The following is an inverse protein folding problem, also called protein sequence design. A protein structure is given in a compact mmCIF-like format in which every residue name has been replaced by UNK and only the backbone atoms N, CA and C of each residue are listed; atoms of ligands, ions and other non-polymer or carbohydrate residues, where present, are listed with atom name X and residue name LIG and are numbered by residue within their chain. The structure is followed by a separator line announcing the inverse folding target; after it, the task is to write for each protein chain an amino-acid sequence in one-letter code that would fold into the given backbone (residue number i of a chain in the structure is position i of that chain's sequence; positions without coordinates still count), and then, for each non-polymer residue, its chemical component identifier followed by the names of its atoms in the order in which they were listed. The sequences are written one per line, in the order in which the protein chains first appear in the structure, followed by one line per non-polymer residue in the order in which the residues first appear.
data_IF_694257718372
#
_entry.id   IF_694257718372
#
_cell.length_a   1.000
_cell.length_b   1.000
_cell.length_c   1.000
_cell.angle_alpha   90.00
_cell.angle_beta   90.00
_cell.angle_gamma   90.00
#
_symmetry.space_group_name_H-M   'P 1'
#
loop_
_entity.id
_entity.type
_entity.pdbx_description
1 polymer ?
#
# COMPACT_ATOMS: atom_id res chain seq x y z
N UNK A 1 12.53 -2.49 -11.82
CA UNK A 1 13.88 -3.05 -11.57
C UNK A 1 14.96 -2.71 -10.90
N UNK A 2 15.47 -1.61 -11.78
CA UNK A 2 16.83 -1.15 -10.94
C UNK A 2 16.76 0.04 -10.07
N UNK A 3 15.21 0.83 -9.77
CA UNK A 3 15.01 1.13 -8.73
C UNK A 3 14.98 0.53 -7.10
N UNK A 4 14.68 -0.44 -7.48
CA UNK A 4 13.96 -1.63 -6.23
C UNK A 4 15.09 -2.01 -6.07
N UNK A 5 16.48 -2.02 -6.80
CA UNK A 5 17.84 -2.85 -6.44
C UNK A 5 18.41 -1.85 -5.76
N UNK A 6 18.22 -0.41 -6.12
CA UNK A 6 18.66 0.61 -5.16
C UNK A 6 18.14 0.89 -3.64
N UNK A 7 17.12 0.70 -3.89
CA UNK A 7 15.96 0.88 -2.15
C UNK A 7 16.86 -0.22 -1.44
N UNK A 8 16.63 -1.42 -2.05
CA UNK A 8 17.27 -2.43 -1.06
C UNK A 8 18.46 -2.85 -0.95
N UNK A 9 19.48 -1.88 -1.36
CA UNK A 9 20.88 -1.42 -1.22
C UNK A 9 21.03 -0.42 -0.49
N UNK A 10 20.01 0.60 -0.44
CA UNK A 10 20.40 1.87 0.18
C UNK A 10 19.77 1.46 1.51
N UNK A 11 18.88 0.34 1.54
CA UNK A 11 18.16 -0.13 3.18
C UNK A 11 18.94 -0.98 4.11
N UNK A 12 20.71 -1.10 3.54
CA UNK A 12 21.42 -1.72 3.94
C UNK A 12 21.59 -0.97 5.79
N UNK A 13 21.09 -2.18 6.67
CA UNK A 13 21.19 -1.21 8.27
C UNK A 13 19.74 -0.90 8.60
N UNK A 14 18.69 -1.22 7.96
CA UNK A 14 17.32 -1.06 8.29
C UNK A 14 16.67 -2.14 8.32
N UNK A 15 16.27 -2.74 9.55
CA UNK A 15 14.71 -4.16 9.02
C UNK A 15 14.53 -3.93 8.20
N UNK A 16 14.67 -3.76 7.12
CA UNK A 16 13.45 -4.43 5.85
C UNK A 16 12.44 -5.33 6.50
N UNK A 17 10.97 -5.29 6.20
CA UNK A 17 9.84 -5.85 6.70
C UNK A 17 9.71 -6.53 5.45
N UNK A 18 9.39 -5.85 4.46
CA UNK A 18 8.45 -5.84 3.46
C UNK A 18 9.53 -5.06 2.25
N UNK A 19 9.62 -5.35 1.11
CA UNK A 19 9.51 -4.23 -0.23
C UNK A 19 8.40 -4.40 -0.86
N UNK A 20 7.38 -3.28 -0.72
CA UNK A 20 6.26 -2.68 -1.17
C UNK A 20 6.55 -1.55 -2.92
N UNK A 21 6.23 -2.26 -3.71
CA UNK A 21 6.15 -1.49 -4.86
C UNK A 21 5.08 -1.35 -5.58
N UNK A 22 5.08 -0.17 -6.60
CA UNK A 22 3.59 -0.11 -6.85
C UNK A 22 3.45 0.98 -8.21
N UNK A 23 2.46 0.40 -8.97
CA UNK A 23 2.45 1.05 -10.40
C UNK A 23 3.21 0.94 -11.99
N UNK A 24 3.47 -0.79 -11.55
CA UNK A 24 4.14 -1.21 -13.21
C UNK A 24 2.92 -1.62 -13.75
N UNK A 25 2.86 -1.78 -15.09
CA UNK A 25 2.29 -1.60 -16.06
C UNK A 25 2.92 -2.92 -17.45
N UNK A 26 2.32 -3.50 -17.69
CA UNK A 26 2.92 -4.28 -18.61
C UNK A 26 3.36 -4.00 -19.90
N UNK A 27 2.68 -2.72 -20.06
CA UNK A 27 2.23 -2.20 -22.01
C UNK A 27 3.71 -1.48 -21.71
N UNK A 28 4.41 -1.09 -21.15
CA UNK A 28 6.09 -0.20 -20.88
C UNK A 28 7.33 -1.01 -21.00
N UNK A 29 6.98 -2.13 -21.09
CA UNK A 29 7.50 -3.37 -21.45
C UNK A 29 8.17 -3.72 -22.80
N UNK A 30 9.14 -4.02 -22.91
CA UNK A 30 10.04 -4.30 -24.63
C UNK A 30 8.85 -5.02 -24.90
N UNK A 31 8.78 -6.31 -24.10
CA UNK A 31 7.65 -6.92 -24.79
C UNK A 31 6.22 -7.33 -23.49
N UNK A 32 5.23 -6.43 -23.76
CA UNK A 32 4.06 -6.92 -23.07
C UNK A 32 3.61 -8.47 -22.15
N UNK A 33 4.32 -8.99 -20.79
CA UNK A 33 3.59 -9.97 -19.48
C UNK A 33 3.51 -9.42 -18.52
N UNK A 34 3.19 -10.47 -17.89
CA UNK A 34 3.43 -10.30 -15.82
C UNK A 34 4.98 -10.29 -16.24
N UNK A 35 5.51 -9.67 -14.87
CA UNK A 35 6.68 -10.24 -14.23
C UNK A 35 5.86 -11.18 -13.77
N UNK A 36 7.53 -12.33 -13.38
CA UNK A 36 7.61 -13.32 -12.51
C UNK A 36 8.37 -13.37 -10.78
N UNK A 37 7.71 -14.08 -10.56
CA UNK A 37 8.07 -14.15 -9.28
C UNK A 37 9.85 -14.41 -9.02
N UNK A 38 10.30 -14.97 -10.02
CA UNK A 38 11.30 -15.55 -9.84
C UNK A 38 12.53 -14.30 -10.43
N UNK A 39 11.80 -13.32 -10.88
CA UNK A 39 12.55 -11.75 -11.15
C UNK A 39 12.54 -11.10 -9.96
N UNK A 40 11.79 -11.56 -8.75
CA UNK A 40 11.70 -10.82 -7.96
C UNK A 40 12.49 -11.58 -6.54
N UNK A 41 12.49 -13.17 -6.80
CA UNK A 41 13.73 -13.63 -5.91
C UNK A 41 15.09 -13.62 -6.26
N UNK A 42 15.26 -13.19 -7.74
CA UNK A 42 16.49 -12.37 -8.04
C UNK A 42 16.73 -11.24 -7.48
N UNK A 43 15.98 -10.71 -7.17
CA UNK A 43 16.60 -8.97 -6.01
C UNK A 43 16.78 -9.63 -4.83
N UNK A 44 15.80 -10.54 -4.46
CA UNK A 44 15.97 -11.29 -2.35
C UNK A 44 14.96 -12.11 -2.19
N UNK A 45 15.88 -13.18 -2.09
CA UNK A 45 15.32 -14.57 -1.25
C UNK A 45 14.37 -14.62 0.10
N UNK A 46 15.12 -13.35 1.04
CA UNK A 46 14.79 -13.25 2.32
C UNK A 46 13.85 -12.06 2.69
N UNK A 47 13.94 -10.82 1.84
CA UNK A 47 12.96 -10.34 2.33
C UNK A 47 11.49 -10.10 0.85
N UNK A 48 10.45 -10.39 1.92
CA UNK A 48 9.67 -10.09 1.11
C UNK A 48 9.45 -9.42 0.09
N UNK A 49 9.03 -9.51 -1.43
CA UNK A 49 8.75 -8.29 -2.14
C UNK A 49 7.37 -8.21 -2.87
N UNK A 50 6.74 -7.27 -3.09
CA UNK A 50 5.57 -7.41 -3.45
C UNK A 50 5.15 -6.10 -4.23
N UNK A 51 5.38 -6.43 -6.09
CA UNK A 51 4.97 -5.10 -7.15
C UNK A 51 3.30 -5.45 -7.37
N UNK A 52 2.73 -4.23 -7.37
CA UNK A 52 1.47 -4.23 -7.38
C UNK A 52 1.40 -3.29 -8.62
N UNK A 53 0.29 -3.90 -9.54
CA UNK A 53 0.01 -3.03 -10.59
C UNK A 53 -0.30 -1.70 -10.42
N UNK A 54 -0.85 -1.30 -11.60
CA UNK A 54 -1.26 0.33 -12.21
C UNK A 54 -2.56 0.21 -11.49
N UNK A 55 -3.32 -0.65 -11.75
CA UNK A 55 -4.94 -0.68 -11.67
C UNK A 55 -5.08 -1.14 -9.90
N UNK A 56 -4.01 -2.11 -9.21
CA UNK A 56 -4.71 -2.41 -8.00
C UNK A 56 -5.25 -3.59 -7.85
N UNK A 57 -5.25 -4.11 -8.58
CA UNK A 57 -6.46 -5.55 -9.15
C UNK A 57 -4.90 -7.02 -9.13
N UNK A 58 -4.05 -6.34 -9.08
CA UNK A 58 -3.24 -7.70 -9.95
C UNK A 58 -1.82 -7.53 -9.32
N UNK A 59 -0.92 -8.12 -8.65
CA UNK A 59 0.56 -7.77 -7.98
C UNK A 59 0.91 -9.38 -8.30
N UNK A 60 2.28 -9.17 -8.54
CA UNK A 60 3.26 -10.45 -8.26
C UNK A 60 4.21 -10.21 -6.74
N UNK A 61 4.44 -11.59 -6.32
CA UNK A 61 5.12 -11.82 -5.40
C UNK A 61 5.91 -12.22 -5.60
N UNK A 62 7.61 -12.07 -4.63
CA UNK A 62 8.47 -12.92 -4.74
C UNK A 62 8.02 -15.25 -3.98
N UNK A 63 8.75 -15.49 -4.01
CA UNK A 63 8.33 -17.12 -3.40
C UNK A 63 8.75 -16.52 -1.71
N UNK A 64 9.15 -16.05 -0.96
CA UNK A 64 9.56 -15.80 0.54
C UNK A 64 8.61 -15.28 0.87
N UNK A 65 7.92 -13.43 0.05
CA UNK A 65 6.25 -13.12 0.50
C UNK A 65 5.13 -14.02 -0.25
N UNK A 66 5.02 -15.32 -1.01
CA UNK A 66 3.96 -16.08 -1.14
C UNK A 66 3.83 -17.09 0.66
N UNK A 67 5.28 -17.41 0.83
CA UNK A 67 5.43 -17.83 1.99
C UNK A 67 4.80 -17.54 3.18
N UNK A 68 4.80 -15.67 3.34
CA UNK A 68 4.15 -15.22 3.81
C UNK A 68 2.43 -15.79 4.13
N UNK A 69 1.83 -14.76 2.62
CA UNK A 69 0.50 -15.32 2.41
C UNK A 69 -0.05 -16.62 2.96
N UNK A 70 0.52 -17.76 2.76
CA UNK A 70 -0.32 -18.90 2.91
C UNK A 70 -0.37 -18.65 4.47
N UNK A 71 0.35 -18.33 5.48
CA UNK A 71 0.32 -18.27 6.86
C UNK A 71 -0.92 -17.55 7.22
N UNK A 72 -1.55 -16.75 6.76
CA UNK A 72 -2.63 -15.84 6.90
C UNK A 72 -3.99 -16.62 6.86
N UNK A 73 -4.83 -16.79 8.15
CA UNK A 73 -5.87 -17.15 8.37
C UNK A 73 -7.02 -17.11 6.89
N UNK A 74 -7.10 -16.13 6.17
CA UNK A 74 -8.10 -16.22 5.03
C UNK A 74 -7.70 -16.73 4.11
N UNK A 75 -5.70 -16.79 3.83
CA UNK A 75 -5.35 -17.82 2.88
C UNK A 75 -6.40 -18.78 2.28
N UNK A 76 -7.00 -19.88 2.56
CA UNK A 76 -7.91 -21.02 2.16
C UNK A 76 -9.00 -20.00 0.73
N UNK A 77 -9.28 -19.15 1.54
CA UNK A 77 -10.29 -18.07 0.80
C UNK A 77 -9.87 -17.59 -0.96
N UNK A 78 -9.06 -17.18 -0.78
CA UNK A 78 -8.07 -16.39 -1.87
C UNK A 78 -7.14 -17.48 -2.62
N UNK A 79 -6.97 -18.45 -2.46
CA UNK A 79 -5.72 -19.63 -3.07
C UNK A 79 -6.18 -19.82 -4.31
N UNK A 80 -7.43 -19.83 -4.37
CA UNK A 80 -7.84 -19.84 -6.24
C UNK A 80 -7.16 -18.70 -6.91
N UNK A 81 -6.87 -17.33 -6.32
CA UNK A 81 -6.73 -15.74 -6.62
C UNK A 81 -5.30 -15.83 -6.89
N UNK A 82 -4.33 -17.05 -6.47
CA UNK A 82 -3.34 -16.92 -6.18
C UNK A 82 -2.54 -17.93 -7.12
N UNK A 83 -1.44 -17.54 -7.66
CA UNK A 83 -0.45 -18.64 -9.10
C UNK A 83 0.63 -18.97 -7.85
N UNK A 84 0.90 -20.00 -7.57
CA UNK A 84 2.21 -20.00 -6.47
C UNK A 84 3.24 -20.42 -7.83
N UNK A 85 2.58 -20.76 -8.84
CA UNK A 85 3.95 -21.00 -9.77
C UNK A 85 4.49 -19.43 -10.75
N UNK A 86 3.85 -18.48 -10.72
CA UNK A 86 3.90 -17.48 -11.70
C UNK A 86 4.51 -16.18 -10.39
N UNK A 87 3.53 -16.55 -9.21
CA UNK A 87 3.71 -15.82 -7.95
C UNK A 87 2.35 -14.31 -8.33
N UNK A 88 1.68 -14.82 -9.12
CA UNK A 88 0.62 -13.83 -9.51
C UNK A 88 -0.67 -13.44 -8.23
N UNK A 89 -1.04 -12.53 -7.40
CA UNK A 89 -2.00 -12.06 -7.19
C UNK A 89 -3.12 -11.66 -7.97
N UNK A 90 -4.47 -12.40 -7.19
CA UNK A 90 -5.86 -11.34 -8.29
C UNK A 90 -6.69 -10.60 -7.31
N UNK A 91 -7.14 -9.52 -7.36
CA UNK A 91 -8.30 -9.44 -6.91
C UNK A 91 -8.14 -9.25 -4.96
N UNK A 92 -9.00 -10.46 -4.78
CA UNK A 92 -9.18 -9.97 -3.14
C UNK A 92 -7.11 -10.61 -2.60
N UNK A 93 -6.78 -11.79 -2.97
CA UNK A 93 -5.53 -12.00 -2.88
C UNK A 93 -4.73 -10.74 -2.98
N UNK A 94 -4.70 -9.63 -3.78
CA UNK A 94 -4.25 -8.48 -3.60
C UNK A 94 -4.28 -7.25 -2.82
N UNK A 95 -5.06 -7.69 -2.13
CA UNK A 95 -5.60 -6.97 -1.00
C UNK A 95 -5.26 -7.56 0.28
N UNK A 96 -5.33 -8.70 0.71
CA UNK A 96 -4.50 -9.43 2.05
C UNK A 96 -3.05 -9.10 1.82
N UNK A 97 -2.43 -8.59 0.67
CA UNK A 97 -0.93 -8.05 1.65
C UNK A 97 -1.00 -7.24 2.58
N UNK A 98 -2.15 -6.25 2.65
CA UNK A 98 -1.35 -5.46 4.09
C UNK A 98 -1.96 -6.07 5.08
N UNK A 99 -2.37 -7.49 5.34
CA UNK A 99 -2.19 -8.21 6.35
C UNK A 99 -1.02 -8.79 7.29
N UNK A 100 -0.04 -8.60 6.34
CA UNK A 100 1.04 -9.45 6.41
C UNK A 100 2.10 -8.14 6.12
N UNK A 101 1.69 -6.93 6.15
CA UNK A 101 2.51 -5.93 6.33
C UNK A 101 2.65 -4.96 7.56
N UNK A 102 3.43 -4.58 8.07
CA UNK A 102 3.02 -3.47 9.36
C UNK A 102 2.82 -3.12 8.81
N UNK A 103 1.91 -2.02 10.24
CA UNK A 103 1.02 -0.74 9.75
C UNK A 103 1.37 0.49 10.22
N UNK A 104 2.24 1.56 9.36
CA UNK A 104 2.99 2.56 9.62
C UNK A 104 2.34 3.29 10.68
N UNK A 105 3.54 4.08 11.28
CA UNK A 105 3.20 4.86 12.46
C UNK A 105 2.32 6.04 12.35
N UNK A 106 2.13 6.65 12.79
CA UNK A 106 1.25 8.00 12.71
C UNK A 106 2.64 9.34 12.21
N UNK A 107 3.74 9.40 12.19
CA UNK A 107 4.53 9.66 11.68
C UNK A 107 5.25 9.61 10.55
N UNK A 108 4.98 8.20 9.86
CA UNK A 108 5.20 7.65 8.63
C UNK A 108 3.85 8.14 7.75
N UNK A 109 2.85 7.88 8.38
CA UNK A 109 1.30 8.49 7.63
C UNK A 109 1.17 9.84 7.56
N UNK A 110 1.74 10.95 8.56
CA UNK A 110 2.43 12.36 8.15
C UNK A 110 2.83 12.21 7.18
N UNK A 111 4.50 11.54 7.33
CA UNK A 111 5.57 11.68 5.44
C UNK A 111 4.30 11.19 4.04
N UNK A 112 4.04 10.33 3.94
CA UNK A 112 3.51 10.04 3.21
C UNK A 112 2.05 11.20 2.70
N UNK A 113 1.32 11.84 3.26
CA UNK A 113 0.07 13.26 3.39
C UNK A 113 1.41 14.13 2.95
N UNK A 114 2.31 14.80 3.48
CA UNK A 114 3.11 15.84 3.05
C UNK A 114 4.02 15.35 1.42
N UNK A 115 4.25 14.36 1.61
CA UNK A 115 5.11 13.86 0.08
C UNK A 115 4.15 13.98 -1.24
N UNK A 116 2.63 13.42 -1.13
CA UNK A 116 1.70 13.69 -1.95
C UNK A 116 0.97 14.68 -2.01
N UNK A 117 1.27 15.71 -0.82
CA UNK A 117 0.58 17.17 -1.28
C UNK A 117 1.22 17.86 -1.88
N UNK A 118 3.01 17.75 -1.53
CA UNK A 118 3.97 18.44 -2.67
C UNK A 118 3.44 17.97 -3.82
N UNK A 119 4.10 16.92 -4.45
CA UNK A 119 3.84 16.25 -5.52
C UNK A 119 2.51 16.81 -6.52
N UNK A 120 1.09 17.29 -5.66
CA UNK A 120 -0.11 17.28 -5.91
C UNK A 120 0.32 19.04 -6.11
N UNK A 121 0.83 19.53 -5.72
CA UNK A 121 1.07 21.09 -5.64
C UNK A 121 2.24 21.16 -7.22
N UNK A 122 3.20 21.00 -7.36
CA UNK A 122 3.70 20.36 -8.27
C UNK A 122 3.30 20.32 -9.38
N UNK A 123 2.24 20.12 -9.61
CA UNK A 123 1.48 19.52 -10.64
C UNK A 123 -0.09 20.87 -10.51
N UNK A 124 0.10 21.78 -9.65
CA UNK A 124 -0.81 22.99 -10.22
C UNK A 124 -2.16 22.83 -9.08
N UNK A 125 -2.57 21.27 -8.18
CA UNK A 125 -3.25 21.25 -7.52
C UNK A 125 -3.49 21.65 -6.21
N UNK A 126 -4.49 22.21 -5.65
CA UNK A 126 -5.15 22.45 -4.59
C UNK A 126 -5.64 22.20 -3.73
N UNK A 127 -6.32 21.30 -4.16
CA UNK A 127 -7.34 20.29 -3.65
C UNK A 127 -7.10 18.79 -3.60
N UNK A 128 -7.14 17.87 -3.62
CA UNK A 128 -7.59 16.67 -3.60
C UNK A 128 -8.89 16.01 -3.13
N UNK A 129 -9.54 14.74 -3.57
CA UNK A 129 -10.31 13.92 -3.16
C UNK A 129 -9.67 13.09 -2.85
N UNK A 130 -9.70 11.67 -1.92
CA UNK A 130 -9.18 10.41 -1.14
C UNK A 130 -9.97 9.41 -0.70
N UNK A 131 -9.89 8.53 -0.79
CA UNK A 131 -10.42 7.45 0.11
C UNK A 131 -9.68 6.05 1.11
N UNK A 132 -8.71 7.02 1.71
CA UNK A 132 -7.15 6.56 2.55
C UNK A 132 -7.90 5.69 3.91
N UNK A 133 -9.15 5.93 4.28
CA UNK A 133 -9.13 5.64 5.46
C UNK A 133 -8.87 3.67 5.90
N UNK A 134 -9.09 3.47 4.54
CA UNK A 134 -8.64 2.10 4.54
C UNK A 134 -7.75 1.09 3.41
N UNK A 135 -6.96 1.96 3.27
CA UNK A 135 -6.22 2.14 1.97
C UNK A 135 -4.86 1.39 2.51
N UNK A 136 -4.43 1.98 4.08
CA UNK A 136 -2.88 1.52 4.63
C UNK A 136 -2.98 0.42 5.18
N UNK A 137 -1.77 -0.31 5.14
CA UNK A 137 -1.88 -1.72 6.45
C UNK A 137 -2.44 -1.58 7.60
N UNK A 138 -3.10 -2.21 8.48
CA UNK A 138 -3.81 -1.95 9.65
C UNK A 138 -5.09 -1.21 9.29
N UNK A 139 -5.11 -0.43 8.81
CA UNK A 139 -6.76 -0.14 8.08
C UNK A 139 -7.21 0.75 9.18
N UNK A 140 -6.24 1.67 10.09
CA UNK A 140 -6.51 2.06 10.96
C UNK A 140 -7.02 3.67 10.86
N UNK A 141 -8.50 4.08 10.17
CA UNK A 141 -8.94 5.24 9.74
C UNK A 141 -8.50 6.40 11.12
N UNK A 142 -8.85 5.83 12.30
CA UNK A 142 -8.77 7.26 13.32
C UNK A 142 -6.93 7.82 13.29
N UNK A 143 -5.50 7.07 13.09
CA UNK A 143 -4.44 7.27 12.97
C UNK A 143 -4.50 8.12 11.33
N UNK A 144 -5.34 7.67 10.02
CA UNK A 144 -5.58 8.56 9.28
C UNK A 144 -5.67 10.16 9.28
N UNK A 145 -7.29 9.99 10.79
CA UNK A 145 -7.64 11.45 10.95
C UNK A 145 -6.66 12.20 11.83
N UNK A 146 -6.30 11.66 12.45
CA UNK A 146 -4.97 12.34 13.82
C UNK A 146 -4.05 12.56 12.70
N UNK A 147 -3.51 12.15 11.92
CA UNK A 147 -2.12 12.51 11.09
C UNK A 147 -2.63 14.00 10.30
N UNK A 148 -4.16 13.90 9.73
CA UNK A 148 -4.62 15.22 8.85
C UNK A 148 -4.89 15.81 9.52
N UNK A 149 -5.26 15.78 10.94
CA UNK A 149 -5.81 17.05 12.13
C UNK A 149 -4.24 17.48 12.50
N UNK A 150 -3.12 16.44 12.34
CA UNK A 150 -1.90 17.32 13.12
C UNK A 150 -0.93 18.04 12.32
N UNK A 151 -1.04 17.64 11.06
CA UNK A 151 -0.60 18.51 9.97
C UNK A 151 -1.40 19.57 9.73
N UNK A 152 -2.61 19.79 9.96
CA UNK A 152 -3.27 20.93 9.69
C UNK A 152 -3.14 21.95 11.09
N UNK A 153 -3.32 21.78 12.34
CA UNK A 153 -2.90 22.68 13.32
C UNK A 153 -1.71 23.03 13.66
N UNK A 154 -0.38 22.04 12.89
CA UNK A 154 0.81 22.74 12.54
C UNK A 154 0.87 23.68 11.16
N UNK A 155 0.00 24.16 9.89
CA UNK A 155 0.00 24.54 9.09
C UNK A 155 0.95 23.83 8.27
N UNK A 156 1.13 22.62 8.54
CA UNK A 156 1.87 21.79 7.20
C UNK A 156 1.30 21.22 6.62
N UNK A 157 0.10 20.96 6.14
CA UNK A 157 -1.24 20.66 5.55
C UNK A 157 -1.07 21.88 3.84
N UNK A 158 -0.66 21.94 2.67
CA UNK A 158 -0.38 22.60 1.66
C UNK A 158 -1.74 22.16 0.76
N UNK A 159 -2.13 21.37 0.96
CA UNK A 159 -3.76 21.01 0.33
C UNK A 159 -5.03 20.85 0.69
N UNK A 160 -5.76 21.19 0.41
CA UNK A 160 -6.88 20.85 1.19
C UNK A 160 -7.34 19.65 0.64
N UNK A 161 -7.99 18.59 1.74
CA UNK A 161 -8.07 17.13 1.67
C UNK A 161 -9.70 17.25 1.92
N UNK A 162 -10.31 16.68 1.26
CA UNK A 162 -11.54 15.67 0.87
C UNK A 162 -11.51 14.37 1.03
N UNK A 163 -12.11 13.58 2.24
CA UNK A 163 -12.08 12.23 2.50
C UNK A 163 -13.34 11.88 1.74
N UNK A 164 -13.49 10.53 1.20
CA UNK A 164 -14.55 9.73 1.05
C UNK A 164 -14.24 8.73 2.16
N UNK A 165 -15.30 8.70 2.90
CA UNK A 165 -15.08 7.72 4.01
C UNK A 165 -15.68 6.39 3.57
N UNK A 166 -14.57 5.38 3.34
CA UNK A 166 -14.67 4.20 2.80
C UNK A 166 -14.27 3.55 4.09
N UNK A 167 -15.34 2.25 4.72
CA UNK A 167 -15.21 1.46 5.87
C UNK A 167 -15.33 0.53 5.71
N UNK A 168 -15.01 -0.93 6.01
CA UNK A 168 -15.27 -1.97 5.59
C UNK A 168 -16.12 -2.65 7.11
N UNK A 169 -16.04 -1.98 7.16
CA UNK A 169 -16.93 -2.53 8.96
C UNK A 169 -18.09 -0.93 9.62
N UNK A 170 -19.84 -1.66 9.48
CA UNK A 170 -20.62 -0.50 9.80
C UNK A 170 -20.10 0.02 11.44
N UNK A 171 -19.50 -0.67 12.01
CA UNK A 171 -19.17 -0.06 13.80
C UNK A 171 -18.15 0.48 13.67
N UNK A 172 -17.00 0.71 12.36
CA UNK A 172 -16.32 1.47 12.47
C UNK A 172 -16.70 2.85 11.74
N UNK A 173 -17.89 2.99 10.46
CA UNK A 173 -18.57 3.82 10.12
C UNK A 173 -19.28 4.81 11.45
N UNK A 174 -20.19 4.33 12.57
CA UNK A 174 -20.93 4.58 13.33
C UNK A 174 -19.74 5.45 14.17
N UNK A 175 -18.80 4.45 14.50
CA UNK A 175 -17.53 5.53 15.52
C UNK A 175 -17.21 6.49 14.56
N UNK A 176 -16.76 6.73 13.79
CA UNK A 176 -16.63 7.68 13.12
C UNK A 176 -17.29 8.42 13.12
N UNK A 177 -18.50 8.75 13.19
CA UNK A 177 -19.87 9.47 13.17
C UNK A 177 -19.94 9.75 14.68
N UNK A 178 -20.13 9.05 15.51
CA UNK A 178 -20.31 9.31 17.26
C UNK A 178 -18.61 9.92 17.63
N UNK A 179 -17.92 10.15 17.20
CA UNK A 179 -16.49 10.53 17.50
C UNK A 179 -16.67 12.15 16.97
N UNK A 180 -17.70 12.66 16.05
CA UNK A 180 -17.89 14.01 15.82
C UNK A 180 -17.36 14.12 14.52
N UNK A 181 -16.84 13.36 13.67
CA UNK A 181 -16.43 13.32 12.16
C UNK A 181 -17.52 13.07 11.26
N UNK A 182 -18.23 14.80 10.51
CA UNK A 182 -19.23 15.21 9.54
C UNK A 182 -18.38 15.92 9.06
N UNK A 183 -19.61 16.04 8.08
CA UNK A 183 -19.30 16.95 6.77
C UNK A 183 -19.66 18.14 7.30
#
# INVERSE_FOLDING_TARGET
MLQQKKRLEESKGQKLTWLYCRGWNEEHFDKPRYPHKDELDALSTEIPIIMVRVCGHVAVCNSCGLELLKKIPEFPEIEKEVDLDTGLLKENAVQFYSSVLDAPSQEEVEGYIKYSAKKLNECGFTGVQSDDLASLPGKNWRRIMASYKALDARGELSIRHYEQCLFERVEDAKAFIEEGYRD
#
